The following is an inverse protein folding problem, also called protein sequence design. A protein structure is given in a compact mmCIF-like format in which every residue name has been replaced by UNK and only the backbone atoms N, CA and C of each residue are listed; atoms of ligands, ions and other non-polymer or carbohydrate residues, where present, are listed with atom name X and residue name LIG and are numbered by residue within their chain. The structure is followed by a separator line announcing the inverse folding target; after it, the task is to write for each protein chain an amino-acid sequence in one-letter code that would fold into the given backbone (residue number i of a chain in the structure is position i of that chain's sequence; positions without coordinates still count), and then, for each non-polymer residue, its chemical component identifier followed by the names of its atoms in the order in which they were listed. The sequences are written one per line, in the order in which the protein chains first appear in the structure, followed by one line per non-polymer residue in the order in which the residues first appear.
data_IF_708906799517
#
_entry.id   IF_708906799517
#
_cell.length_a   1.000
_cell.length_b   1.000
_cell.length_c   1.000
_cell.angle_alpha   90.00
_cell.angle_beta   90.00
_cell.angle_gamma   90.00
#
_symmetry.space_group_name_H-M   'P 1'
#
loop_
_entity.id
_entity.type
_entity.pdbx_description
1 polymer ?
#
# COMPACT_ATOMS: atom_id res chain seq x y z
N UNK A 1 -13.66 19.03 19.96
CA UNK A 1 -13.49 18.99 18.19
C UNK A 1 -14.01 17.95 17.47
N UNK A 2 -14.83 17.68 16.87
CA UNK A 2 -15.67 16.53 15.87
C UNK A 2 -14.61 16.84 14.52
N UNK A 3 -14.10 16.06 14.13
CA UNK A 3 -13.80 15.88 12.76
C UNK A 3 -14.43 15.34 11.69
N UNK A 4 -14.70 16.09 10.91
CA UNK A 4 -15.70 15.75 9.71
C UNK A 4 -15.44 15.47 8.43
N UNK A 5 -15.88 14.62 7.48
CA UNK A 5 -15.52 14.15 6.23
C UNK A 5 -14.72 14.75 5.42
N UNK A 6 -15.55 16.28 4.97
CA UNK A 6 -14.90 17.64 4.70
C UNK A 6 -13.76 17.97 4.95
N UNK A 7 -12.90 17.45 6.36
CA UNK A 7 -12.01 18.61 6.68
C UNK A 7 -10.42 18.05 6.19
N UNK A 8 -9.89 19.03 5.76
CA UNK A 8 -8.41 18.68 5.09
C UNK A 8 -7.42 17.91 5.94
N UNK A 9 -6.75 17.25 4.61
CA UNK A 9 -5.68 16.50 5.27
C UNK A 9 -4.61 17.39 4.92
N UNK A 10 -3.96 18.01 5.74
CA UNK A 10 -2.74 19.19 6.02
C UNK A 10 -1.80 19.16 6.78
N UNK A 11 -0.29 18.73 5.76
CA UNK A 11 -0.25 18.40 4.63
C UNK A 11 -1.06 17.45 3.53
N UNK A 12 -0.83 16.11 4.51
CA UNK A 12 -1.24 15.03 4.14
C UNK A 12 -1.18 14.29 5.40
N UNK A 13 -1.91 12.94 5.03
CA UNK A 13 -1.71 11.79 5.86
C UNK A 13 -1.19 10.70 5.42
N UNK A 14 0.05 10.12 6.01
CA UNK A 14 0.96 8.74 6.05
C UNK A 14 1.07 7.70 6.64
N UNK A 15 0.44 6.39 6.57
CA UNK A 15 0.73 5.47 7.22
C UNK A 15 1.27 4.32 7.16
N UNK A 16 2.74 3.97 8.31
CA UNK A 16 3.15 2.99 7.42
C UNK A 16 2.15 1.29 7.98
N UNK A 17 2.42 0.55 6.97
CA UNK A 17 1.07 -0.53 7.10
C UNK A 17 2.45 -1.93 7.43
N UNK A 18 2.49 -2.05 8.70
CA UNK A 18 3.71 -2.97 8.87
C UNK A 18 2.96 -4.56 9.46
N UNK A 19 3.81 -5.45 9.08
CA UNK A 19 3.66 -6.47 9.13
C UNK A 19 2.26 -7.36 8.40
N UNK A 20 2.22 -7.26 7.52
CA UNK A 20 0.92 -7.41 6.73
C UNK A 20 0.42 -9.02 6.81
N UNK A 21 -0.49 -10.07 7.02
CA UNK A 21 -0.81 -11.00 6.47
C UNK A 21 -0.50 -11.87 5.59
N UNK A 22 0.09 -13.08 5.38
CA UNK A 22 0.39 -13.53 3.56
C UNK A 22 -1.03 -14.59 3.77
N UNK A 23 -1.37 -15.35 2.19
CA UNK A 23 -1.38 -15.92 1.54
C UNK A 23 -0.51 -17.30 1.78
N UNK A 24 -0.74 -18.56 1.79
CA UNK A 24 -0.19 -19.46 1.74
C UNK A 24 0.77 -19.78 0.33
N UNK A 25 1.01 -18.96 -0.42
CA UNK A 25 1.92 -18.34 -1.44
C UNK A 25 3.18 -17.29 -1.16
N UNK A 26 2.78 -16.78 -0.13
CA UNK A 26 3.53 -15.26 0.36
C UNK A 26 3.22 -14.22 0.01
N UNK A 27 1.59 -14.44 -0.52
CA UNK A 27 1.02 -12.88 -0.86
C UNK A 27 0.69 -12.14 0.09
N UNK A 28 0.58 -11.22 0.37
CA UNK A 28 -0.33 -10.08 0.82
C UNK A 28 -1.62 -9.44 0.03
N UNK A 29 -2.01 -9.18 0.74
CA UNK A 29 -3.38 -8.56 0.25
C UNK A 29 -4.40 -7.30 0.65
N UNK A 30 -4.78 -6.62 -0.21
CA UNK A 30 -5.12 -5.68 0.76
C UNK A 30 -6.13 -5.10 -0.22
N UNK A 31 -7.44 -4.30 0.44
CA UNK A 31 -8.87 -4.35 -0.24
C UNK A 31 -9.65 -2.85 0.29
N UNK A 32 -9.33 -1.79 -0.76
CA UNK A 32 -10.15 -0.81 -0.30
C UNK A 32 -11.94 -1.20 -0.53
N UNK A 33 -12.78 -1.02 0.08
CA UNK A 33 -14.29 -1.07 -0.76
C UNK A 33 -14.63 0.27 -0.61
N UNK A 34 -15.34 0.28 -1.73
CA UNK A 34 -16.11 1.52 -1.87
C UNK A 34 -17.37 1.71 -1.85
N UNK A 35 -18.16 2.93 -1.40
CA UNK A 35 -19.76 2.53 -1.12
C UNK A 35 -20.35 2.06 -2.22
N UNK A 36 -20.04 1.59 -3.40
CA UNK A 36 -20.58 1.12 -4.10
C UNK A 36 -20.35 -0.32 -4.63
N UNK A 37 -19.77 -1.07 -3.57
CA UNK A 37 -19.07 -2.38 -3.78
C UNK A 37 -18.15 -2.42 -4.43
N UNK A 38 -17.89 -1.69 -5.20
CA UNK A 38 -16.28 -1.91 -6.00
C UNK A 38 -15.44 -1.88 -5.04
N UNK A 39 -14.09 -2.13 -5.37
CA UNK A 39 -12.76 -2.05 -4.58
C UNK A 39 -11.81 -2.09 -5.64
N UNK A 40 -10.83 -1.33 -4.52
CA UNK A 40 -9.14 -1.20 -5.62
C UNK A 40 -8.45 -1.91 -4.34
N UNK A 41 -7.83 -2.98 -5.03
CA UNK A 41 -6.77 -4.15 -5.09
C UNK A 41 -5.49 -4.34 -4.77
N UNK A 42 -4.66 -4.23 -3.92
CA UNK A 42 -3.09 -4.44 -4.57
C UNK A 42 -2.72 -5.71 -3.57
N UNK A 43 -1.37 -6.42 -4.75
CA UNK A 43 -0.85 -8.04 -4.04
C UNK A 43 0.77 -7.37 -3.98
N UNK A 44 1.19 -7.92 -3.27
CA UNK A 44 2.49 -8.09 -3.23
C UNK A 44 3.27 -9.11 -2.64
N UNK A 45 4.47 -9.47 -2.37
CA UNK A 45 5.00 -10.14 -1.26
C UNK A 45 5.74 -9.76 -0.85
N UNK A 46 5.88 -9.69 0.76
CA UNK A 46 6.23 -8.82 1.54
C UNK A 46 8.15 -9.66 1.71
N UNK A 47 8.22 -10.59 1.76
CA UNK A 47 9.51 -11.38 1.58
C UNK A 47 10.58 -10.24 0.65
N UNK A 48 10.14 -9.36 -0.60
CA UNK A 48 10.76 -8.50 -1.16
C UNK A 48 10.06 -7.33 -1.10
N UNK A 49 8.90 -6.58 -0.74
CA UNK A 49 8.62 -5.37 -0.51
C UNK A 49 8.57 -5.71 1.19
N UNK A 50 9.31 -4.96 1.76
CA UNK A 50 9.22 -5.29 3.37
C UNK A 50 8.65 -3.88 3.63
N UNK A 51 8.10 -2.90 2.88
CA UNK A 51 7.50 -1.79 3.46
C UNK A 51 6.15 -1.54 2.55
N UNK A 52 5.29 -1.08 3.51
CA UNK A 52 4.16 -0.51 2.64
C UNK A 52 3.50 0.74 3.14
N UNK A 53 3.30 2.06 2.30
CA UNK A 53 2.62 2.89 2.91
C UNK A 53 1.19 3.34 2.01
N UNK A 54 0.52 3.82 2.98
CA UNK A 54 -0.45 4.36 2.47
C UNK A 54 -0.50 6.16 2.98
N UNK A 55 -1.40 6.48 1.14
CA UNK A 55 -0.94 8.29 1.62
C UNK A 55 -2.13 9.08 1.01
N UNK A 56 -2.36 10.02 1.57
CA UNK A 56 -3.77 10.43 0.93
C UNK A 56 -3.04 12.29 1.40
N UNK A 57 -3.77 12.96 0.21
CA UNK A 57 -3.97 14.34 0.37
C UNK A 57 -4.94 14.84 0.04
N UNK A 58 -5.70 15.69 1.02
CA UNK A 58 -6.61 16.46 0.44
C UNK A 58 -6.31 17.71 0.93
N UNK A 59 -6.29 18.40 0.22
CA UNK A 59 -5.64 20.23 0.57
C UNK A 59 -6.39 20.99 -0.47
N UNK A 60 -7.28 21.83 -0.82
CA UNK A 60 -7.54 22.98 -1.38
C UNK A 60 -7.13 22.93 -3.02
N UNK A 61 -6.15 22.81 -3.50
CA UNK A 61 -5.19 22.66 -4.77
C UNK A 61 -4.77 21.12 -5.33
N UNK A 62 -5.58 20.02 -4.12
CA UNK A 62 -5.26 18.59 -4.04
C UNK A 62 -6.16 17.61 -3.81
N UNK A 63 -6.02 16.64 -4.32
CA UNK A 63 -7.36 15.53 -3.76
C UNK A 63 -6.77 14.17 -4.49
N UNK A 64 -5.99 13.59 -3.88
CA UNK A 64 -5.40 12.98 -4.52
C UNK A 64 -5.05 11.56 -3.06
N UNK A 65 -4.91 10.18 -3.97
CA UNK A 65 -4.22 8.90 -2.69
C UNK A 65 -3.82 7.96 -3.58
N UNK A 66 -2.73 7.46 -2.46
CA UNK A 66 -2.14 6.11 -2.66
C UNK A 66 -2.32 5.34 -1.96
N UNK A 67 -3.44 4.46 -2.60
CA UNK A 67 -4.17 3.18 -1.62
C UNK A 67 -3.25 2.45 -0.71
N UNK A 68 -2.03 1.74 -1.80
CA UNK A 68 -0.98 0.98 -1.19
C UNK A 68 0.23 1.38 -2.43
N UNK A 69 1.07 1.66 -1.34
CA UNK A 69 2.43 1.52 -2.04
C UNK A 69 3.41 0.57 -1.34
N UNK A 70 3.62 -0.42 -2.08
CA UNK A 70 4.66 -1.76 -1.50
C UNK A 70 6.18 -1.18 -1.73
N UNK A 71 7.52 -1.11 -1.42
CA UNK A 71 8.37 -0.53 -1.13
C UNK A 71 9.37 -1.33 -0.83
N UNK A 72 10.74 -1.10 -0.74
CA UNK A 72 11.64 -1.58 0.32
C UNK A 72 12.44 -0.71 0.96
N UNK A 73 11.78 0.62 0.84
CA UNK A 73 12.14 2.01 2.06
C UNK A 73 10.76 2.58 2.55
N UNK A 74 10.40 3.08 3.45
CA UNK A 74 9.79 3.89 3.61
C UNK A 74 9.71 5.62 2.90
N UNK A 75 8.75 5.85 3.02
CA UNK A 75 8.86 7.62 1.97
C UNK A 75 10.01 9.01 3.01
N UNK A 76 10.67 8.47 3.74
CA UNK A 76 11.65 9.17 4.99
C UNK A 76 12.66 9.85 4.39
N UNK A 77 12.89 10.05 2.71
CA UNK A 77 14.27 10.12 1.77
C UNK A 77 15.17 9.10 2.08
N UNK A 78 16.39 9.79 1.44
CA UNK A 78 17.47 8.64 0.81
C UNK A 78 18.37 8.28 2.43
N UNK A 79 18.82 9.65 2.74
CA UNK A 79 19.76 9.68 4.28
C UNK A 79 18.97 9.79 5.21
N UNK A 80 17.83 9.41 5.54
CA UNK A 80 17.12 8.70 6.61
C UNK A 80 17.22 6.99 6.13
N UNK A 81 16.33 6.87 5.12
CA UNK A 81 16.41 5.12 4.89
C UNK A 81 17.75 4.56 4.85
N UNK A 82 19.15 5.51 3.89
CA UNK A 82 20.17 4.76 4.22
C UNK A 82 20.91 4.48 5.53
N UNK A 83 20.75 5.27 6.35
CA UNK A 83 20.88 5.11 8.20
C UNK A 83 20.31 4.06 8.58
N UNK A 84 18.64 4.27 8.51
CA UNK A 84 18.02 3.08 8.97
C UNK A 84 18.51 1.61 8.15
N UNK A 85 19.13 1.47 7.01
CA UNK A 85 19.56 0.22 6.64
C UNK A 85 18.68 -0.30 5.65
N UNK A 86 17.46 0.40 5.13
CA UNK A 86 16.53 0.41 3.80
C UNK A 86 17.12 0.52 2.57
N UNK A 87 17.83 1.18 1.95
CA UNK A 87 18.70 1.23 0.79
C UNK A 87 19.48 -0.11 0.58
N UNK A 88 18.76 -0.75 -0.91
CA UNK A 88 19.53 -2.02 -1.49
C UNK A 88 20.20 -1.29 -2.20
N UNK A 89 21.14 -1.95 -2.42
CA UNK A 89 22.47 -1.90 -3.39
C UNK A 89 22.24 -3.24 -4.48
N UNK A 90 21.28 -2.75 -5.70
CA UNK A 90 22.09 -4.08 -6.91
C UNK A 90 23.64 -4.22 -7.50
N UNK A 91 23.91 -5.21 -7.37
CA UNK A 91 26.04 -4.57 -7.99
C UNK A 91 25.71 -4.90 -9.83
N UNK A 92 26.58 -4.98 -9.99
CA UNK A 92 26.91 -4.78 -11.06
C UNK A 92 26.44 -6.35 -11.93
N UNK A 93 25.85 -5.65 -13.16
CA UNK A 93 25.18 -6.55 -13.87
C UNK A 93 24.71 -7.62 -13.39
N UNK A 94 23.80 -7.31 -12.46
CA UNK A 94 22.96 -7.95 -11.55
C UNK A 94 21.34 -7.12 -12.06
N UNK A 95 20.24 -8.72 -11.49
CA UNK A 95 19.00 -7.50 -11.41
C UNK A 95 18.10 -8.23 -10.23
N UNK A 96 17.18 -7.61 -9.89
CA UNK A 96 15.92 -7.54 -9.01
C UNK A 96 14.56 -7.68 -10.00
N UNK A 97 13.49 -8.56 -9.47
CA UNK A 97 12.24 -8.56 -9.71
C UNK A 97 11.42 -8.49 -8.80
N UNK A 98 10.06 -7.45 -9.07
CA UNK A 98 9.40 -7.33 -8.19
C UNK A 98 8.66 -7.59 -8.71
N UNK A 99 7.21 -8.00 -7.91
CA UNK A 99 6.16 -8.25 -8.77
C UNK A 99 5.16 -7.86 -7.75
N UNK A 100 4.05 -6.89 -8.28
CA UNK A 100 2.46 -6.07 -7.55
C UNK A 100 1.33 -6.53 -8.32
N UNK A 101 0.53 -6.51 -8.46
CA UNK A 101 -0.89 -7.09 -8.35
C UNK A 101 -1.61 -6.09 -8.36
N UNK A 102 -2.67 -5.29 -9.18
CA UNK A 102 -3.37 -4.08 -9.18
C UNK A 102 -4.27 -3.87 -9.57
N UNK A 103 -5.45 -3.68 -9.05
CA UNK A 103 -6.71 -2.93 -10.24
C UNK A 103 -7.54 -2.82 -9.31
N UNK A 104 -8.77 -2.30 -10.16
CA UNK A 104 -10.43 -2.39 -9.74
C UNK A 104 -11.14 -3.49 -9.79
N UNK A 105 -12.26 -4.22 -9.10
CA UNK A 105 -12.77 -4.86 -8.80
C UNK A 105 -14.01 -4.82 -8.77
N UNK A 106 -14.91 -5.29 -9.48
CA UNK A 106 -16.55 -5.28 -9.36
C UNK A 106 -16.94 -5.54 -8.13
N UNK A 107 -17.98 -5.56 -7.70
CA UNK A 107 -18.88 -5.71 -6.59
C UNK A 107 -18.72 -6.88 -6.45
N UNK A 108 -18.59 -7.98 -7.25
CA UNK A 108 -18.83 -9.51 -7.31
C UNK A 108 -17.58 -9.79 -6.76
N UNK A 109 -16.45 -9.56 -7.25
CA UNK A 109 -14.76 -10.00 -6.85
C UNK A 109 -14.15 -9.34 -5.88
N UNK A 110 -14.90 -8.25 -5.17
CA UNK A 110 -14.45 -7.33 -4.25
C UNK A 110 -15.02 -7.87 -2.84
N UNK A 111 -15.99 -8.64 -3.10
CA UNK A 111 -16.34 -9.53 -1.93
C UNK A 111 -15.86 -11.08 -2.04
N UNK A 112 -15.43 -11.50 -3.42
CA UNK A 112 -14.50 -12.65 -2.92
C UNK A 112 -13.49 -12.60 -2.82
N UNK A 113 -12.57 -11.06 -3.00
CA UNK A 113 -11.72 -10.95 -2.20
C UNK A 113 -11.63 -11.06 -1.02
N UNK A 114 -12.44 -10.02 -0.36
CA UNK A 114 -12.99 -9.73 1.08
C UNK A 114 -12.94 -10.95 1.98
N UNK A 115 -13.20 -12.15 1.32
CA UNK A 115 -13.81 -13.42 1.90
C UNK A 115 -12.85 -13.99 1.87
N UNK A 116 -11.43 -14.00 1.32
CA UNK A 116 -10.04 -14.40 1.05
C UNK A 116 -9.21 -13.97 2.17
N UNK A 117 -9.23 -12.76 2.04
CA UNK A 117 -8.42 -11.97 2.78
C UNK A 117 -8.91 -12.20 4.30
N UNK A 118 -9.98 -11.92 4.85
CA UNK A 118 -10.63 -13.00 6.15
C UNK A 118 -10.40 -14.29 6.78
N UNK A 119 -9.99 -14.45 5.94
CA UNK A 119 -8.98 -16.37 6.04
C UNK A 119 -7.86 -16.32 6.55
N UNK A 120 -7.15 -15.37 6.06
CA UNK A 120 -5.41 -15.42 6.15
C UNK A 120 -5.45 -15.40 7.83
#
# INVERSE_FOLDING_TARGET
QTILPEDPYFPELVLYLKSPKTDNQGWTHFLQVHPDGSGDYVSYRPDKLDHATRWIIRNGDREAYGFLLPGTCDPEGYTHEKAAGNVRIIPERSSVSYHIITGALDPIQTKEMQRKIEKL
#
